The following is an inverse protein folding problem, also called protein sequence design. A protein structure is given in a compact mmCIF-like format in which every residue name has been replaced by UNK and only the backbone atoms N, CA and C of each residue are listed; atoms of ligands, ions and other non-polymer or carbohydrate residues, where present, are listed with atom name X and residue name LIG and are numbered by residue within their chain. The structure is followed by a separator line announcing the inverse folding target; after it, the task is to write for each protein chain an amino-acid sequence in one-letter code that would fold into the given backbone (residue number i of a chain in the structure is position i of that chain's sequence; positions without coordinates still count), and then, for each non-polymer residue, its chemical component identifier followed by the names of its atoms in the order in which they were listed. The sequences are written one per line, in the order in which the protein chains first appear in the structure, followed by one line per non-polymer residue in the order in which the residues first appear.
data_IF_563543936710
#
_entry.id   IF_563543936710
#
_cell.length_a   1.000
_cell.length_b   1.000
_cell.length_c   1.000
_cell.angle_alpha   90.00
_cell.angle_beta   90.00
_cell.angle_gamma   90.00
#
_symmetry.space_group_name_H-M   'P 1'
#
loop_
_entity.id
_entity.type
_entity.pdbx_description
1 polymer ?
#
# COMPACT_ATOMS: atom_id res chain seq x y z
N UNK A 1 -1.84 -73.52 -38.90
CA UNK A 1 -2.66 -74.32 -37.68
C UNK A 1 -1.99 -73.22 -36.55
N UNK A 2 -2.60 -72.54 -35.80
CA UNK A 2 -2.52 -71.75 -34.52
C UNK A 2 -1.19 -70.82 -34.08
N UNK A 3 -1.29 -69.67 -34.19
CA UNK A 3 -1.51 -69.29 -33.10
C UNK A 3 -0.29 -68.35 -32.36
N UNK A 4 0.11 -67.42 -32.76
CA UNK A 4 0.48 -65.71 -31.69
C UNK A 4 1.19 -65.89 -30.25
N UNK A 5 2.06 -65.60 -29.94
CA UNK A 5 1.75 -64.49 -28.48
C UNK A 5 3.14 -63.51 -28.77
N UNK A 6 2.73 -62.16 -29.16
CA UNK A 6 3.43 -60.42 -28.86
C UNK A 6 3.41 -60.73 -27.42
N UNK A 7 4.70 -59.90 -26.75
CA UNK A 7 5.35 -59.62 -26.27
C UNK A 7 6.01 -58.62 -26.25
N UNK A 8 5.18 -57.09 -26.49
CA UNK A 8 5.47 -55.99 -26.72
C UNK A 8 5.54 -55.35 -25.04
N UNK A 9 6.74 -54.77 -24.91
CA UNK A 9 7.05 -54.78 -23.28
C UNK A 9 6.70 -53.01 -23.20
N UNK A 10 5.85 -52.87 -23.31
CA UNK A 10 5.40 -51.44 -23.09
C UNK A 10 5.56 -51.06 -21.70
N UNK A 11 6.83 -50.31 -21.74
CA UNK A 11 7.49 -49.55 -20.96
C UNK A 11 6.90 -48.29 -20.26
N UNK A 12 5.87 -48.59 -19.34
CA UNK A 12 5.02 -47.24 -19.39
C UNK A 12 5.66 -47.13 -17.99
N UNK A 13 6.75 -46.13 -18.29
CA UNK A 13 7.53 -45.45 -16.98
C UNK A 13 6.68 -44.48 -16.42
N UNK A 14 5.82 -44.38 -15.40
CA UNK A 14 5.07 -43.81 -14.74
C UNK A 14 5.48 -42.72 -14.52
N UNK A 15 5.40 -41.10 -15.14
CA UNK A 15 5.67 -40.00 -14.65
C UNK A 15 4.85 -39.91 -13.48
N UNK A 16 5.72 -40.31 -12.04
CA UNK A 16 4.64 -39.82 -11.27
C UNK A 16 5.47 -38.56 -11.29
N UNK A 17 4.12 -37.73 -11.40
CA UNK A 17 4.41 -36.05 -11.30
C UNK A 17 4.76 -35.92 -9.95
N UNK A 18 5.54 -35.77 -9.65
CA UNK A 18 5.53 -35.18 -7.89
C UNK A 18 5.20 -33.99 -7.77
N UNK A 19 4.11 -33.96 -7.67
CA UNK A 19 2.92 -32.94 -7.14
C UNK A 19 3.72 -32.59 -5.79
N UNK A 20 4.48 -31.36 -5.85
CA UNK A 20 5.01 -31.04 -4.93
C UNK A 20 4.00 -30.50 -4.09
N UNK A 21 3.45 -31.81 -2.84
CA UNK A 21 2.36 -31.08 -2.22
C UNK A 21 2.63 -29.68 -1.33
N UNK A 22 1.98 -29.00 -2.29
CA UNK A 22 2.07 -27.47 -1.77
C UNK A 22 0.21 -27.24 -0.75
N UNK A 23 0.27 -26.63 0.35
CA UNK A 23 -0.79 -26.32 1.01
C UNK A 23 -0.77 -24.88 0.88
N UNK A 24 -1.73 -24.69 0.71
CA UNK A 24 -2.10 -22.90 0.42
C UNK A 24 -2.30 -22.11 2.09
N UNK A 25 -1.90 -21.20 2.20
CA UNK A 25 -1.77 -20.73 3.80
C UNK A 25 -1.70 -19.16 3.36
N UNK A 26 -2.34 -18.26 4.71
CA UNK A 26 -2.49 -17.05 4.61
C UNK A 26 -2.19 -16.54 5.88
N UNK A 27 -1.32 -15.11 5.34
CA UNK A 27 -0.94 -14.23 6.48
C UNK A 27 -1.96 -13.17 6.48
N UNK A 28 -2.13 -13.34 7.74
CA UNK A 28 -3.37 -11.83 8.40
C UNK A 28 -2.60 -10.75 8.87
N UNK A 29 -2.44 -9.59 8.65
CA UNK A 29 -2.38 -8.23 9.21
C UNK A 29 -3.22 -7.38 9.72
N UNK A 30 -3.61 -6.80 10.98
CA UNK A 30 -4.81 -6.08 11.62
C UNK A 30 -3.99 -4.68 11.47
N UNK A 31 -4.38 -3.60 10.70
CA UNK A 31 -4.18 -2.67 11.11
C UNK A 31 -4.66 -1.86 11.89
N UNK A 32 -4.82 -1.45 13.23
CA UNK A 32 -5.72 0.02 13.97
C UNK A 32 -5.85 1.41 13.52
N UNK A 33 -6.95 1.91 13.69
CA UNK A 33 -7.19 3.38 13.58
C UNK A 33 -7.66 3.81 15.03
N UNK A 34 -7.38 5.07 14.96
CA UNK A 34 -7.83 5.89 16.21
C UNK A 34 -9.18 6.00 16.75
N UNK A 35 -10.16 5.30 16.23
CA UNK A 35 -11.66 5.12 16.19
C UNK A 35 -12.05 3.78 16.55
N UNK A 36 -10.79 3.11 16.73
CA UNK A 36 -11.17 1.46 17.01
C UNK A 36 -11.57 0.80 15.50
N UNK A 37 -11.82 1.27 14.39
CA UNK A 37 -12.05 0.75 13.40
C UNK A 37 -10.53 0.34 12.81
N UNK A 38 -10.82 -0.65 11.70
CA UNK A 38 -8.99 -1.70 11.21
C UNK A 38 -9.32 -1.92 10.06
N UNK A 39 -7.81 -1.75 9.63
CA UNK A 39 -7.52 -2.72 8.27
C UNK A 39 -7.27 -3.81 8.25
N UNK A 40 -7.79 -4.91 7.84
CA UNK A 40 -7.88 -6.09 8.00
C UNK A 40 -7.18 -6.95 6.31
N UNK A 41 -5.73 -7.03 6.43
CA UNK A 41 -5.14 -6.92 5.43
C UNK A 41 -5.12 -9.02 5.30
N UNK A 42 -4.98 -9.33 3.82
CA UNK A 42 -4.86 -10.87 3.87
C UNK A 42 -3.87 -11.07 2.87
N UNK A 43 -3.08 -11.92 2.91
CA UNK A 43 -2.29 -12.00 1.61
C UNK A 43 -1.86 -13.89 1.67
N UNK A 44 -2.49 -14.77 0.95
CA UNK A 44 -2.38 -16.03 0.47
C UNK A 44 -0.90 -16.55 -0.33
N UNK A 45 -0.48 -17.36 -0.07
CA UNK A 45 0.32 -17.80 -0.42
C UNK A 45 0.75 -19.56 -0.60
N UNK A 46 1.44 -20.16 -1.29
CA UNK A 46 1.60 -21.97 -1.48
C UNK A 46 3.08 -22.47 -0.28
N UNK A 47 2.82 -22.91 0.63
CA UNK A 47 3.59 -23.56 1.04
C UNK A 47 4.04 -25.15 0.86
N UNK A 48 5.55 -25.14 0.33
CA UNK A 48 6.00 -26.49 0.63
C UNK A 48 6.26 -27.37 1.40
N UNK A 49 5.85 -28.68 1.77
CA UNK A 49 5.74 -29.88 2.73
C UNK A 49 6.92 -30.68 2.50
N UNK A 50 8.09 -30.41 1.00
CA UNK A 50 9.05 -31.20 1.02
C UNK A 50 10.09 -30.22 0.84
N UNK A 51 11.22 -30.60 1.90
CA UNK A 51 12.32 -30.18 1.55
C UNK A 51 13.34 -30.44 0.29
N UNK A 52 13.34 -28.77 -0.31
CA UNK A 52 14.00 -29.24 -1.41
C UNK A 52 15.37 -29.01 -1.38
N UNK A 53 16.15 -29.91 -1.67
CA UNK A 53 17.59 -30.78 -1.60
C UNK A 53 18.04 -29.36 -2.40
N UNK A 54 18.22 -28.57 -3.44
CA UNK A 54 19.15 -27.81 -4.24
C UNK A 54 19.08 -26.39 -3.79
N UNK A 55 17.83 -25.53 -2.91
CA UNK A 55 17.71 -24.50 -2.66
C UNK A 55 18.00 -24.42 -1.01
N UNK A 56 18.53 -22.54 -0.83
CA UNK A 56 18.28 -22.25 0.15
C UNK A 56 16.59 -21.56 -0.21
N UNK A 57 16.03 -21.67 -0.81
CA UNK A 57 14.78 -20.78 -0.99
C UNK A 57 13.56 -21.03 -0.03
N UNK A 58 12.99 -20.15 0.42
CA UNK A 58 11.68 -20.14 1.24
C UNK A 58 11.38 -21.57 0.79
N UNK A 59 10.45 -22.07 1.61
CA UNK A 59 9.33 -22.63 1.58
C UNK A 59 8.07 -22.66 1.26
N UNK A 60 8.05 -21.22 0.82
CA UNK A 60 7.06 -20.43 0.44
C UNK A 60 7.28 -20.00 -0.82
N UNK A 61 6.07 -19.97 -1.85
CA UNK A 61 5.81 -19.84 -3.28
C UNK A 61 4.56 -18.86 -3.73
N UNK A 62 4.70 -18.21 -4.77
CA UNK A 62 2.98 -18.30 -5.09
C UNK A 62 2.60 -16.73 -4.50
N UNK A 63 3.17 -15.90 -3.67
CA UNK A 63 2.28 -15.11 -2.47
C UNK A 63 2.21 -13.90 -3.24
N UNK A 64 0.82 -13.63 -2.56
CA UNK A 64 0.01 -12.24 -3.30
C UNK A 64 0.29 -11.19 -2.37
N UNK A 65 0.18 -10.00 -3.21
CA UNK A 65 0.15 -8.73 -2.02
C UNK A 65 -0.83 -9.09 -1.32
N UNK A 66 -1.29 -7.76 -0.37
CA UNK A 66 -1.63 -7.83 0.44
C UNK A 66 -3.46 -7.10 -0.21
N UNK A 67 -4.37 -7.97 0.43
CA UNK A 67 -5.39 -7.47 0.16
C UNK A 67 -6.54 -7.12 1.19
N UNK A 68 -6.70 -5.92 1.28
CA UNK A 68 -7.24 -5.23 2.48
C UNK A 68 -8.75 -5.24 2.57
N UNK A 69 -8.84 -5.53 3.54
CA UNK A 69 -10.20 -4.91 3.73
C UNK A 69 -10.84 -3.90 5.18
N UNK A 70 -12.33 -3.02 4.93
CA UNK A 70 -12.25 -1.99 5.98
C UNK A 70 -12.95 -2.55 6.98
N UNK A 71 -12.72 -2.53 8.32
CA UNK A 71 -13.84 -2.89 9.13
C UNK A 71 -14.00 -2.34 10.15
N UNK A 72 -15.09 -2.53 10.67
CA UNK A 72 -15.60 -1.05 11.53
C UNK A 72 -16.68 -1.69 12.54
N UNK A 73 -16.94 -1.14 13.98
CA UNK A 73 -18.08 -2.34 14.64
C UNK A 73 -19.44 -2.04 14.45
N UNK A 74 -20.06 -2.93 14.08
CA UNK A 74 -21.09 -2.63 13.79
C UNK A 74 -22.18 -2.84 12.49
N UNK A 75 -20.47 -2.95 11.38
CA UNK A 75 -20.90 -3.01 10.49
C UNK A 75 -20.11 -4.07 9.44
N UNK A 76 -20.74 -4.43 8.59
CA UNK A 76 -20.11 -5.58 7.73
C UNK A 76 -18.39 -4.85 6.86
N UNK A 77 -17.68 -5.63 6.55
CA UNK A 77 -16.65 -5.63 6.14
C UNK A 77 -16.83 -4.83 4.82
N UNK A 78 -16.11 -3.87 4.32
CA UNK A 78 -15.74 -3.12 3.08
C UNK A 78 -14.49 -3.30 2.00
N UNK A 79 -14.72 -3.95 0.67
CA UNK A 79 -13.61 -4.32 0.40
C UNK A 79 -12.78 -3.01 0.03
N UNK A 80 -11.79 -2.70 -0.20
CA UNK A 80 -10.60 -1.37 -0.37
C UNK A 80 -9.95 -1.62 -1.88
N UNK A 81 -10.06 -0.49 -3.22
CA UNK A 81 -9.93 -1.22 -4.01
C UNK A 81 -8.14 -0.93 -4.33
N UNK A 82 -7.39 -1.05 -3.50
CA UNK A 82 -6.37 -0.99 -3.77
C UNK A 82 -5.35 -2.49 -3.17
N UNK A 83 -4.30 -2.86 -3.64
CA UNK A 83 -3.18 -4.10 -2.70
C UNK A 83 -1.87 -2.95 -2.37
N UNK A 84 -1.66 -4.20 -0.57
CA UNK A 84 -0.37 -3.26 -0.50
C UNK A 84 0.97 -4.40 -1.04
N UNK A 85 1.72 -3.89 -1.73
CA UNK A 85 2.90 -4.82 -2.16
C UNK A 85 2.94 -5.46 -0.34
N UNK A 86 3.50 -7.08 -1.00
CA UNK A 86 4.02 -7.78 0.91
C UNK A 86 5.41 -7.57 0.88
N UNK A 87 5.74 -7.73 2.27
CA UNK A 87 7.38 -7.66 2.20
C UNK A 87 7.59 -8.72 3.11
N UNK A 88 8.81 -9.67 3.00
CA UNK A 88 8.69 -11.02 3.21
C UNK A 88 8.76 -10.60 4.80
N UNK A 89 9.92 -9.88 5.30
CA UNK A 89 10.23 -9.69 6.98
C UNK A 89 8.76 -8.82 7.47
N UNK A 90 8.26 -10.18 8.62
CA UNK A 90 7.34 -10.00 9.55
C UNK A 90 8.28 -9.57 10.58
N UNK A 91 9.57 -8.31 10.43
CA UNK A 91 9.39 -7.02 11.50
C UNK A 91 8.77 -6.11 11.77
N UNK A 92 8.56 -5.65 13.02
CA UNK A 92 7.43 -4.65 12.99
C UNK A 92 8.40 -3.29 12.41
N UNK A 93 9.39 -2.91 11.79
CA UNK A 93 9.58 -2.37 10.85
C UNK A 93 8.44 -2.11 9.43
N UNK A 94 8.80 -3.74 9.29
CA UNK A 94 8.00 -3.48 7.61
C UNK A 94 6.69 -3.63 7.65
N UNK A 95 5.85 -4.43 9.13
CA UNK A 95 4.26 -4.60 9.62
C UNK A 95 4.06 -2.82 9.34
N UNK A 96 4.70 -1.70 10.64
CA UNK A 96 4.64 -0.59 10.33
C UNK A 96 4.46 0.47 9.03
N UNK A 97 5.49 -0.25 7.98
CA UNK A 97 5.72 0.30 6.42
C UNK A 97 4.14 -0.02 5.58
N UNK A 98 3.94 -1.15 5.95
CA UNK A 98 2.70 -1.61 5.48
C UNK A 98 1.31 -0.86 6.10
N UNK A 99 0.84 -0.81 7.09
CA UNK A 99 -0.17 -0.06 7.93
C UNK A 99 -0.35 0.88 7.64
N UNK A 100 1.07 1.93 7.55
CA UNK A 100 1.30 3.25 7.14
C UNK A 100 0.37 3.48 5.75
N UNK A 101 0.25 2.73 4.87
CA UNK A 101 -0.72 2.95 3.96
C UNK A 101 -1.57 3.51 3.90
N UNK A 102 -2.58 3.25 5.26
CA UNK A 102 -3.64 3.31 5.80
C UNK A 102 -4.25 4.31 7.05
N UNK A 103 -4.63 5.30 6.68
CA UNK A 103 -5.08 5.90 7.67
C UNK A 103 -6.92 6.73 7.81
N UNK A 104 -6.69 7.01 8.88
CA UNK A 104 -8.15 7.89 9.10
C UNK A 104 -7.89 9.57 9.37
N UNK A 105 -8.74 10.09 8.50
CA UNK A 105 -9.02 11.60 8.21
C UNK A 105 -10.80 11.93 8.52
N UNK A 106 -10.90 12.79 9.20
CA UNK A 106 -11.96 13.12 9.74
C UNK A 106 -12.99 12.51 9.60
N UNK A 107 -12.96 10.95 9.96
CA UNK A 107 -13.90 9.63 10.09
C UNK A 107 -13.90 9.30 8.65
N UNK A 108 -12.79 9.60 7.62
CA UNK A 108 -12.81 8.88 6.49
C UNK A 108 -11.80 8.05 7.02
N UNK A 109 -11.74 6.68 6.59
CA UNK A 109 -10.68 5.80 6.47
C UNK A 109 -9.99 5.92 4.37
N UNK A 110 -9.03 6.58 4.62
CA UNK A 110 -8.30 6.88 3.42
C UNK A 110 -7.23 5.92 2.72
N UNK A 111 -6.68 5.85 1.93
CA UNK A 111 -5.75 5.04 1.37
C UNK A 111 -4.83 5.34 0.06
N UNK A 112 -3.80 6.15 0.38
CA UNK A 112 -3.38 6.81 -0.69
C UNK A 112 -4.03 7.85 -1.41
N UNK A 113 -4.28 8.20 -2.45
CA UNK A 113 -5.48 9.35 -3.28
C UNK A 113 -7.09 8.48 -3.27
N UNK A 114 -7.30 7.70 -2.15
CA UNK A 114 -8.64 7.03 -2.21
C UNK A 114 -8.92 7.41 -0.99
N UNK A 115 -10.64 7.54 -0.61
CA UNK A 115 -11.52 7.77 0.16
C UNK A 115 -12.48 6.85 0.53
N UNK A 116 -13.18 6.54 1.83
CA UNK A 116 -14.33 5.56 1.58
C UNK A 116 -15.38 7.52 2.17
N UNK A 117 -16.62 7.04 1.21
CA UNK A 117 -17.27 7.96 1.11
C UNK A 117 -18.26 7.69 2.19
N UNK A 118 -19.37 8.56 2.44
CA UNK A 118 -20.39 8.21 3.85
C UNK A 118 -21.46 7.27 3.24
N UNK A 119 -21.68 7.32 1.98
CA UNK A 119 -22.53 5.94 1.14
C UNK A 119 -22.15 4.45 1.27
N UNK A 120 -20.78 4.39 1.82
CA UNK A 120 -20.21 3.61 1.39
C UNK A 120 -19.33 2.59 0.37
N UNK A 121 -19.43 3.73 -0.32
CA UNK A 121 -18.56 3.59 -1.92
C UNK A 121 -17.26 4.15 -1.34
N UNK A 122 -16.08 3.66 -2.35
CA UNK A 122 -14.82 4.23 -2.14
C UNK A 122 -14.77 6.13 -3.64
N UNK A 123 -13.94 6.16 -2.95
CA UNK A 123 -13.22 7.77 -4.20
C UNK A 123 -11.81 6.73 -4.87
N UNK A 124 -12.06 6.32 -5.88
CA UNK A 124 -11.19 5.74 -6.77
C UNK A 124 -10.22 6.44 -7.36
N UNK A 125 -8.94 5.85 -7.34
CA UNK A 125 -7.46 6.52 -7.78
C UNK A 125 -7.82 6.53 -9.08
N UNK A 126 -8.19 5.97 -9.73
CA UNK A 126 -8.18 5.84 -11.15
C UNK A 126 -8.99 7.81 -12.10
N UNK A 127 -9.88 7.80 -10.60
CA UNK A 127 -10.55 9.09 -11.12
C UNK A 127 -9.40 10.60 -10.94
N UNK A 128 -8.74 10.05 -10.32
CA UNK A 128 -7.65 11.35 -9.80
C UNK A 128 -6.82 11.81 -10.71
N UNK A 129 -6.50 12.88 -11.24
CA UNK A 129 -5.67 13.72 -12.23
C UNK A 129 -4.72 13.31 -11.92
N UNK A 130 -3.53 12.22 -11.79
CA UNK A 130 -2.14 12.30 -11.64
C UNK A 130 -0.97 13.28 -12.44
N UNK A 131 -1.14 13.22 -13.56
CA UNK A 131 -0.98 13.91 -14.69
C UNK A 131 -0.32 15.61 -14.68
N UNK A 132 -1.62 16.22 -13.71
CA UNK A 132 -1.85 17.36 -13.61
C UNK A 132 -1.53 17.93 -12.26
N UNK A 133 -1.79 17.24 -11.13
CA UNK A 133 -1.14 17.32 -9.31
C UNK A 133 -0.36 16.71 -8.95
N UNK A 134 0.60 15.30 -9.36
CA UNK A 134 1.41 14.70 -9.17
C UNK A 134 2.53 15.77 -10.07
N UNK A 135 3.68 15.78 -8.47
CA UNK A 135 4.98 16.31 -8.68
C UNK A 135 6.03 14.90 -8.47
N UNK A 136 7.19 14.44 -9.50
CA UNK A 136 8.22 13.80 -9.30
C UNK A 136 9.38 14.87 -9.50
N UNK A 137 10.45 14.74 -8.31
CA UNK A 137 11.44 15.48 -9.00
C UNK A 137 12.80 14.72 -9.27
N UNK A 138 12.92 13.10 -8.79
CA UNK A 138 13.65 12.06 -8.70
C UNK A 138 13.96 11.39 -10.32
N UNK A 139 12.67 11.30 -10.73
CA UNK A 139 12.32 10.48 -12.15
C UNK A 139 12.76 11.71 -13.31
N UNK A 140 13.67 10.49 -14.48
CA UNK A 140 14.19 10.79 -15.59
C UNK A 140 13.61 11.96 -16.66
N UNK A 141 12.24 12.30 -16.33
CA UNK A 141 11.10 13.23 -16.48
C UNK A 141 11.55 14.42 -16.34
N UNK A 142 11.64 15.46 -16.95
CA UNK A 142 11.73 16.54 -16.05
C UNK A 142 10.30 17.26 -16.65
N UNK A 143 9.00 16.98 -16.44
CA UNK A 143 7.64 17.65 -17.09
C UNK A 143 7.44 18.27 -16.05
N UNK A 144 8.45 18.95 -15.05
CA UNK A 144 8.10 20.02 -14.51
C UNK A 144 7.97 21.68 -14.84
N UNK A 145 6.68 21.94 -14.74
CA UNK A 145 6.66 23.26 -15.31
C UNK A 145 7.45 24.70 -14.61
N UNK A 146 8.16 25.21 -15.67
CA UNK A 146 9.09 26.37 -14.50
C UNK A 146 8.15 27.24 -13.64
N UNK A 147 7.02 27.08 -13.02
CA UNK A 147 6.25 27.75 -11.97
C UNK A 147 6.90 26.61 -11.00
N UNK A 148 6.17 25.36 -11.42
CA UNK A 148 6.66 23.91 -10.08
C UNK A 148 8.02 23.96 -10.01
N UNK A 149 8.75 24.21 -10.70
CA UNK A 149 10.72 24.11 -10.56
C UNK A 149 10.69 25.02 -9.87
N UNK A 150 10.24 26.61 -9.92
CA UNK A 150 10.58 27.67 -9.12
C UNK A 150 9.99 27.32 -7.75
N UNK A 151 8.63 26.83 -7.32
CA UNK A 151 7.89 26.76 -5.90
C UNK A 151 9.25 25.53 -5.20
N UNK A 152 9.17 24.76 -5.99
CA UNK A 152 10.31 23.26 -5.75
C UNK A 152 11.74 24.10 -4.85
N UNK A 153 12.45 24.98 -5.67
CA UNK A 153 13.55 25.93 -5.65
C UNK A 153 13.36 26.37 -4.69
N UNK A 154 12.33 27.31 -4.51
CA UNK A 154 12.38 28.05 -3.61
C UNK A 154 12.60 27.62 -1.93
N UNK A 155 11.34 26.64 -2.11
CA UNK A 155 11.12 26.09 -0.70
C UNK A 155 12.37 25.31 -0.83
N UNK A 156 13.36 24.95 -1.38
CA UNK A 156 14.40 24.04 -1.37
C UNK A 156 14.53 22.65 -1.06
N UNK A 157 13.20 22.00 -1.78
CA UNK A 157 12.51 20.50 -2.31
C UNK A 157 13.66 19.97 -3.03
N UNK A 158 14.08 19.00 -2.14
CA UNK A 158 15.00 17.71 -3.40
C UNK A 158 14.30 16.59 -3.87
N UNK A 159 13.21 16.15 -3.18
CA UNK A 159 12.82 15.01 -3.21
C UNK A 159 11.38 15.48 -2.90
N UNK A 160 10.37 14.19 -3.44
CA UNK A 160 8.92 14.09 -3.38
C UNK A 160 8.82 12.16 -2.59
N UNK A 161 7.81 12.10 -1.81
CA UNK A 161 7.55 10.89 -1.79
C UNK A 161 6.59 10.25 -3.29
N UNK A 162 6.78 8.73 -3.41
CA UNK A 162 5.98 8.63 -4.32
C UNK A 162 4.19 8.30 -3.50
N UNK A 163 4.41 8.49 -2.08
CA UNK A 163 3.13 8.83 -1.29
C UNK A 163 2.41 10.23 -1.65
N UNK A 164 0.81 10.12 -1.78
CA UNK A 164 -0.26 11.17 -1.69
C UNK A 164 -1.23 10.99 -1.02
N UNK A 165 -1.84 11.51 -0.16
CA UNK A 165 -2.71 11.79 0.24
C UNK A 165 -4.29 13.02 -0.48
N UNK A 166 -5.44 11.74 -0.32
CA UNK A 166 -6.56 12.42 -0.76
C UNK A 166 -7.77 12.10 0.75
N UNK A 167 -8.33 13.27 0.81
CA UNK A 167 -9.47 13.33 2.08
C UNK A 167 -9.91 14.58 2.07
N UNK A 168 -11.48 14.18 2.02
CA UNK A 168 -12.63 15.19 2.31
C UNK A 168 -12.47 16.10 3.77
N UNK A 169 -12.51 17.36 3.82
CA UNK A 169 -12.51 18.19 5.08
C UNK A 169 -13.17 19.32 4.39
N UNK A 170 -14.29 19.38 5.96
CA UNK A 170 -15.01 20.58 5.36
C UNK A 170 -15.98 20.29 4.03
N UNK A 171 -16.20 21.07 3.01
CA UNK A 171 -17.16 21.11 2.18
C UNK A 171 -16.21 20.76 0.84
N UNK A 172 -14.80 20.17 1.08
CA UNK A 172 -14.27 20.18 -0.17
C UNK A 172 -13.01 19.15 0.23
N UNK A 173 -12.70 18.70 -1.33
CA UNK A 173 -11.35 17.39 -1.14
C UNK A 173 -9.62 18.48 -0.83
N UNK A 174 -9.08 17.68 -0.28
CA UNK A 174 -7.81 18.06 -0.52
C UNK A 174 -7.04 16.97 -0.36
N UNK A 175 -5.97 17.69 -1.46
CA UNK A 175 -4.98 16.35 -1.73
C UNK A 175 -4.03 17.32 -1.14
N UNK A 176 -2.54 16.16 -0.67
CA UNK A 176 -1.65 16.35 -0.39
C UNK A 176 -0.27 15.44 -0.56
N UNK A 177 0.80 15.64 -1.42
CA UNK A 177 2.01 15.06 -1.82
C UNK A 177 2.80 15.60 -0.64
N UNK A 178 3.88 15.13 0.43
CA UNK A 178 4.59 15.29 0.91
C UNK A 178 5.75 15.46 0.30
N UNK A 179 6.67 16.43 0.34
CA UNK A 179 7.69 17.35 0.06
C UNK A 179 8.78 16.76 0.73
N UNK A 180 10.30 16.91 0.50
CA UNK A 180 11.60 16.45 1.57
C UNK A 180 12.80 17.33 0.90
N UNK A 181 13.20 18.36 1.78
CA UNK A 181 14.64 18.66 1.76
C UNK A 181 15.79 17.99 1.67
N UNK A 182 15.75 16.86 2.22
CA UNK A 182 16.99 15.97 2.66
C UNK A 182 16.49 14.62 1.22
N UNK A 183 17.32 14.30 0.40
CA UNK A 183 17.67 13.25 -0.39
C UNK A 183 17.52 11.79 0.40
N UNK A 184 18.33 11.44 1.38
CA UNK A 184 18.63 10.54 2.67
C UNK A 184 17.96 10.13 3.23
N UNK A 185 17.84 8.95 3.37
CA UNK A 185 16.49 8.72 4.49
C UNK A 185 16.00 7.24 3.82
N UNK A 186 15.45 6.70 4.51
CA UNK A 186 13.90 5.23 4.60
C UNK A 186 12.80 6.37 4.13
N UNK A 187 12.65 5.67 3.01
CA UNK A 187 10.80 6.61 2.68
C UNK A 187 9.84 6.65 3.60
N UNK A 188 9.93 5.68 4.44
CA UNK A 188 9.08 6.20 5.26
C UNK A 188 9.28 6.65 6.78
N UNK A 189 10.60 6.69 7.10
CA UNK A 189 11.73 7.62 8.14
C UNK A 189 11.60 9.22 7.75
N UNK A 190 11.74 9.37 6.68
CA UNK A 190 12.04 10.54 6.28
C UNK A 190 10.70 11.76 6.59
N UNK A 191 11.39 13.07 7.10
CA UNK A 191 10.79 14.27 7.91
C UNK A 191 9.96 14.75 6.17
N UNK A 192 8.06 15.22 6.75
CA UNK A 192 7.80 15.71 5.74
C UNK A 192 8.15 17.55 5.92
N UNK A 193 8.97 17.95 5.15
CA UNK A 193 9.09 19.35 5.35
C UNK A 193 8.11 20.39 4.58
N UNK A 194 7.61 19.98 4.02
CA UNK A 194 6.19 20.81 3.09
C UNK A 194 5.35 19.75 2.50
N UNK A 195 4.64 20.47 1.86
CA UNK A 195 3.45 19.26 0.56
C UNK A 195 3.36 20.26 -0.10
N UNK A 196 2.97 19.34 -1.26
CA UNK A 196 2.15 20.19 -2.53
C UNK A 196 0.70 20.07 -2.39
N UNK A 197 0.43 20.54 -2.72
CA UNK A 197 -1.12 20.50 -2.12
C UNK A 197 -2.14 21.59 -2.97
N UNK A 198 -3.28 20.86 -3.76
CA UNK A 198 -4.16 21.11 -4.08
C UNK A 198 -5.31 20.79 -3.44
N UNK A 199 -6.48 21.47 -4.04
CA UNK A 199 -7.87 21.68 -3.39
C UNK A 199 -8.82 21.56 -5.10
N UNK A 200 -10.25 20.64 -4.56
CA UNK A 200 -11.43 20.66 -5.20
C UNK A 200 -12.54 20.80 -4.49
N UNK A 201 -13.55 22.08 -4.89
CA UNK A 201 -14.70 22.29 -4.12
C UNK A 201 -16.23 21.63 -5.24
N UNK A 202 -15.54 20.60 -5.79
CA UNK A 202 -16.77 19.73 -6.61
C UNK A 202 -16.53 18.43 -6.34
N UNK A 203 -16.40 17.47 -5.35
CA UNK A 203 -15.93 16.42 -5.32
C UNK A 203 -15.05 15.55 -6.53
N UNK A 204 -13.98 16.30 -6.40
CA UNK A 204 -12.97 16.29 -7.51
C UNK A 204 -12.82 15.83 -9.00
N UNK A 205 -13.73 16.75 -9.29
CA UNK A 205 -13.99 17.10 -10.86
C UNK A 205 -12.98 18.49 -11.59
N UNK A 206 -13.10 19.37 -10.69
CA UNK A 206 -11.84 20.46 -10.58
C UNK A 206 -10.94 20.75 -9.87
N UNK A 207 -9.51 20.77 -9.83
CA UNK A 207 -8.93 21.04 -8.94
C UNK A 207 -7.82 22.48 -9.27
N UNK A 208 -7.86 23.05 -7.96
CA UNK A 208 -6.33 24.22 -8.12
C UNK A 208 -5.71 24.13 -8.86
N UNK A 209 -4.89 25.03 -8.78
CA UNK A 209 -3.26 24.98 -9.25
C UNK A 209 -2.77 24.60 -7.89
N UNK A 210 -2.10 23.72 -7.89
CA UNK A 210 -0.84 22.89 -6.42
C UNK A 210 0.23 24.27 -5.98
N UNK A 211 -0.13 23.96 -5.36
CA UNK A 211 1.12 25.04 -4.27
C UNK A 211 1.89 24.14 -3.39
N UNK A 212 3.14 24.55 -3.23
CA UNK A 212 4.32 24.30 -2.22
C UNK A 212 3.77 25.08 -1.16
N UNK A 213 3.54 24.23 -0.26
CA UNK A 213 3.65 25.27 1.60
C UNK A 213 3.95 24.34 2.36
N UNK A 214 4.46 25.08 3.48
CA UNK A 214 4.52 24.28 5.32
C UNK A 214 2.69 24.31 6.05
N UNK A 215 1.77 24.98 5.16
CA UNK A 215 0.46 25.16 5.97
C UNK A 215 -0.49 23.83 5.68
N UNK A 216 0.32 22.70 5.78
CA UNK A 216 -0.29 21.30 5.50
C UNK A 216 -1.84 21.34 6.49
N UNK A 217 -2.57 20.41 5.02
CA UNK A 217 -4.23 20.03 6.02
C UNK A 217 -4.27 18.65 6.81
N UNK A 218 -3.20 17.91 5.64
CA UNK A 218 -3.64 16.21 5.84
C UNK A 218 -2.24 15.98 7.10
N UNK A 219 -0.82 16.55 6.24
CA UNK A 219 -0.21 15.96 7.11
C UNK A 219 0.33 16.96 7.86
N UNK A 220 1.19 16.55 9.25
CA UNK A 220 2.03 16.80 10.02
C UNK A 220 3.63 17.10 9.78
N UNK A 221 3.91 18.32 9.15
CA UNK A 221 4.57 19.00 9.12
C UNK A 221 5.88 18.68 10.24
N UNK A 222 7.46 18.39 9.68
CA UNK A 222 8.25 17.97 11.10
C UNK A 222 8.22 16.45 11.42
N UNK A 223 7.21 15.79 11.00
CA UNK A 223 7.57 14.30 11.34
C UNK A 223 7.37 13.46 10.36
N UNK A 224 7.77 12.41 10.45
CA UNK A 224 8.33 11.36 9.33
C UNK A 224 6.81 10.95 8.79
N UNK A 225 7.17 10.24 7.87
CA UNK A 225 5.89 9.31 7.32
C UNK A 225 4.96 8.36 8.05
N UNK A 226 5.78 7.78 8.55
CA UNK A 226 4.88 6.51 9.48
C UNK A 226 4.92 7.10 11.09
N UNK A 227 5.17 8.04 11.59
CA UNK A 227 4.76 8.98 12.53
C UNK A 227 3.39 9.99 12.53
N UNK A 228 3.24 9.87 11.82
CA UNK A 228 1.75 10.33 10.98
C UNK A 228 0.82 10.05 11.67
N UNK A 229 -0.08 10.80 12.68
CA UNK A 229 -1.09 10.62 14.11
C UNK A 229 -2.57 9.70 13.03
N UNK A 230 -2.79 10.19 12.47
CA UNK A 230 -4.00 9.51 10.91
C UNK A 230 -3.53 8.20 10.78
N UNK A 231 -2.13 7.65 10.99
CA UNK A 231 -2.06 6.71 9.86
C UNK A 231 -2.43 5.04 11.12
N UNK A 232 -2.73 4.15 10.16
CA UNK A 232 -2.75 3.05 11.10
C UNK A 232 -1.84 2.50 11.51
N UNK A 233 -1.50 1.58 12.73
CA UNK A 233 -0.76 0.88 13.66
C UNK A 233 -1.00 -0.63 13.45
N UNK A 234 -0.01 -1.12 13.58
CA UNK A 234 -0.15 -2.74 13.37
C UNK A 234 -0.45 -3.27 14.51
N UNK A 235 -1.51 -3.88 14.99
CA UNK A 235 -2.28 -4.46 15.93
C UNK A 235 -1.97 -5.96 16.41
N UNK A 236 -2.00 -6.83 14.79
CA UNK A 236 -1.43 -8.10 14.98
C UNK A 236 -0.77 -9.20 13.81
N UNK A 237 -0.35 -9.85 13.87
CA UNK A 237 0.16 -10.63 13.11
C UNK A 237 -0.06 -11.81 13.09
N UNK A 238 -1.09 -12.59 12.08
CA UNK A 238 -1.96 -14.03 12.26
C UNK A 238 -2.28 -14.10 13.63
N UNK A 239 -2.84 -13.39 14.26
CA UNK A 239 -3.45 -13.33 15.60
C UNK A 239 -2.62 -13.22 17.13
N UNK A 240 -1.43 -13.30 16.46
CA UNK A 240 -0.49 -12.56 17.48
C UNK A 240 -0.21 -11.58 17.50
N UNK A 241 -0.55 -10.54 18.98
CA UNK A 241 -0.59 -9.56 19.36
C UNK A 241 1.25 -8.67 18.78
N UNK A 242 0.90 -7.14 18.14
CA UNK A 242 1.89 -6.72 18.22
C UNK A 242 2.86 -5.87 19.04
N UNK A 243 3.66 -6.22 20.13
CA UNK A 243 4.15 -4.96 21.29
C UNK A 243 4.59 -3.90 20.31
N UNK A 244 3.32 -2.67 20.83
CA UNK A 244 4.62 -0.92 20.28
C UNK A 244 5.30 -0.88 21.47
N UNK A 245 6.52 -0.55 21.04
CA UNK A 245 7.12 -0.07 22.16
C UNK A 245 7.03 1.42 22.40
#
# INVERSE_FOLDING_TARGET
MSITLRAVLLGVLSIISNASAAVTRHDVLECGLSDGSKFILRSAYEFSLVPLPLRHASRESNRKDWEPTYWRPGKDPIEVPRTVRYSSKANLHALKGVCSHFGLVNGHPIIGASYLKDDGTWFYREDFPWKKLQVEIQSMRNDLTPTQSKQLQNAGIKRTSGISLLAPKNTRLVWEQPLQRKLEGYEYAVIVDAVYQAFSEDGGKTWSEPIVTTKAELFEIGKPWCEQSFLAKPISINGQEIKTD
#
